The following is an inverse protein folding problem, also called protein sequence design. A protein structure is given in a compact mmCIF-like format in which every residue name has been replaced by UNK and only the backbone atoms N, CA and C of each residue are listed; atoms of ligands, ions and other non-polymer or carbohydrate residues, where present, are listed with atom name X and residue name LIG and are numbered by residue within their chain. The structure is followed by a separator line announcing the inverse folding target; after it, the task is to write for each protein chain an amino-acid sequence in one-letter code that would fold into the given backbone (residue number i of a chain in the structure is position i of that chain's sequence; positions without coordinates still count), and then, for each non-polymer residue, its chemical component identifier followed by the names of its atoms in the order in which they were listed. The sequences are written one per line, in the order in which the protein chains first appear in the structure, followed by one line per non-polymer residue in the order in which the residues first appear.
data_IF_387964100609
#
_entry.id   IF_387964100609
#
_cell.length_a   1.000
_cell.length_b   1.000
_cell.length_c   1.000
_cell.angle_alpha   90.00
_cell.angle_beta   90.00
_cell.angle_gamma   90.00
#
_symmetry.space_group_name_H-M   'P 1'
#
loop_
_entity.id
_entity.type
_entity.pdbx_description
1 polymer ?
#
# COMPACT_ATOMS: atom_id res chain seq x y z
N UNK A 1 -14.02 -21.59 47.86
CA UNK A 1 -12.45 -21.62 48.15
C UNK A 1 -12.50 -22.63 47.20
N UNK A 2 -11.49 -22.18 46.02
CA UNK A 2 -10.17 -22.16 45.68
C UNK A 2 -9.72 -23.64 46.36
N UNK A 3 -9.00 -24.69 45.53
CA UNK A 3 -8.08 -24.54 44.11
C UNK A 3 -7.53 -25.36 43.84
N UNK A 4 -7.46 -25.47 42.23
CA UNK A 4 -6.48 -27.03 41.76
C UNK A 4 -5.61 -26.46 41.10
N UNK A 5 -4.21 -26.50 41.04
CA UNK A 5 -3.16 -25.88 40.09
C UNK A 5 -2.76 -26.98 39.17
N UNK A 6 -2.07 -26.46 37.99
CA UNK A 6 -1.43 -27.15 36.81
C UNK A 6 -0.91 -28.17 36.83
N UNK A 7 -0.90 -28.52 35.88
CA UNK A 7 0.60 -29.41 34.75
C UNK A 7 0.14 -29.99 33.49
N UNK A 8 0.43 -29.42 32.58
CA UNK A 8 1.70 -30.08 31.80
C UNK A 8 1.41 -32.03 30.98
N UNK A 9 1.06 -32.01 30.11
CA UNK A 9 2.22 -31.57 28.65
C UNK A 9 1.63 -31.96 27.10
N UNK A 10 1.68 -30.61 26.19
CA UNK A 10 1.11 -31.65 24.98
C UNK A 10 2.22 -30.69 24.11
N UNK A 11 3.39 -31.16 23.32
CA UNK A 11 4.09 -31.14 22.24
C UNK A 11 3.22 -30.37 21.00
N UNK A 12 3.74 -29.53 21.13
CA UNK A 12 3.71 -29.57 18.98
C UNK A 12 4.91 -28.79 18.33
N UNK A 13 5.57 -29.48 17.51
CA UNK A 13 6.66 -29.28 16.85
C UNK A 13 6.46 -28.12 16.12
N UNK A 14 7.61 -26.63 16.09
CA UNK A 14 7.72 -25.68 14.91
C UNK A 14 8.77 -25.66 14.58
N UNK A 15 8.42 -25.89 13.37
CA UNK A 15 9.65 -26.06 11.73
C UNK A 15 10.33 -24.83 11.93
N UNK A 16 11.68 -25.36 11.58
CA UNK A 16 12.78 -24.31 11.74
C UNK A 16 12.62 -23.96 10.43
N UNK A 17 12.39 -22.76 10.15
CA UNK A 17 13.14 -21.42 9.34
C UNK A 17 14.55 -21.56 9.10
N UNK A 18 14.80 -21.82 8.15
CA UNK A 18 16.32 -21.72 8.35
C UNK A 18 17.27 -20.37 7.60
N UNK A 19 17.31 -19.45 8.32
CA UNK A 19 18.27 -17.78 7.96
C UNK A 19 19.14 -18.64 7.56
N UNK A 20 19.18 -17.60 6.38
CA UNK A 20 20.24 -17.97 5.40
C UNK A 20 21.03 -16.71 5.15
N UNK A 21 22.29 -16.97 6.07
CA UNK A 21 23.34 -16.23 6.08
C UNK A 21 24.58 -16.47 5.52
N UNK A 22 24.85 -15.71 4.15
CA UNK A 22 25.38 -16.04 3.50
C UNK A 22 26.32 -15.02 3.26
N UNK A 23 28.07 -15.01 3.73
CA UNK A 23 29.24 -14.00 3.61
C UNK A 23 29.66 -13.99 2.62
N UNK A 24 30.09 -12.74 1.88
CA UNK A 24 31.10 -12.65 1.09
C UNK A 24 31.73 -11.53 1.61
N UNK A 25 33.09 -11.97 1.87
CA UNK A 25 34.55 -11.06 2.08
C UNK A 25 34.77 -11.07 1.05
N UNK A 26 35.36 -9.93 0.10
CA UNK A 26 36.43 -9.49 -0.62
C UNK A 26 37.05 -8.57 -0.15
N UNK A 27 38.21 -8.37 0.05
CA UNK A 27 39.37 -7.07 0.03
C UNK A 27 39.65 -6.86 -0.94
N UNK A 28 40.25 -6.38 -1.83
CA UNK A 28 41.50 -5.48 -2.11
C UNK A 28 41.47 -3.97 -3.02
N UNK A 29 42.45 -3.76 -2.37
CA UNK A 29 43.20 -1.86 -2.71
C UNK A 29 43.53 -2.18 -4.54
N UNK A 30 43.63 -1.26 -4.94
CA UNK A 30 44.65 -0.70 -5.30
C UNK A 30 44.43 0.96 -6.40
N UNK A 31 45.12 1.99 -5.91
CA UNK A 31 45.75 3.15 -6.57
C UNK A 31 45.86 3.08 -8.14
N UNK A 32 45.61 4.12 -8.33
CA UNK A 32 45.95 4.93 -9.20
C UNK A 32 45.74 6.26 -9.95
N UNK A 33 46.24 7.23 -9.64
CA UNK A 33 46.38 8.72 -9.62
C UNK A 33 46.74 9.09 -11.73
N UNK A 34 46.14 9.64 -12.01
CA UNK A 34 46.77 10.51 -13.19
C UNK A 34 45.97 11.47 -13.86
N UNK A 35 45.68 12.52 -13.78
CA UNK A 35 45.33 13.75 -14.16
C UNK A 35 46.69 14.70 -14.59
N UNK A 36 46.75 14.67 -15.97
CA UNK A 36 46.42 15.68 -16.62
C UNK A 36 45.46 16.23 -18.17
N UNK A 37 44.41 17.17 -18.04
CA UNK A 37 44.67 18.35 -19.32
C UNK A 37 44.78 17.88 -21.08
N UNK A 38 43.81 18.55 -21.70
CA UNK A 38 44.22 19.09 -22.70
C UNK A 38 42.19 19.70 -23.07
N UNK A 39 42.77 21.00 -23.24
CA UNK A 39 40.99 22.09 -23.63
C UNK A 39 40.87 21.45 -25.72
N UNK A 40 39.87 21.66 -25.83
CA UNK A 40 39.70 22.45 -26.96
C UNK A 40 37.60 22.02 -27.04
N UNK A 41 37.29 23.11 -27.22
CA UNK A 41 36.26 24.00 -28.42
C UNK A 41 34.86 23.12 -28.54
N UNK A 42 34.10 23.58 -28.09
CA UNK A 42 32.73 23.76 -28.65
C UNK A 42 32.20 23.73 -30.15
N UNK A 43 31.56 22.68 -29.67
CA UNK A 43 30.15 23.10 -31.27
C UNK A 43 28.80 21.91 -30.69
N UNK A 44 28.17 23.36 -30.96
CA UNK A 44 26.87 23.15 -30.75
C UNK A 44 26.01 22.39 -31.47
N UNK A 45 25.33 21.81 -30.91
CA UNK A 45 24.50 20.79 -31.20
C UNK A 45 23.44 20.71 -30.09
N UNK A 46 22.58 21.86 -31.21
CA UNK A 46 20.81 21.67 -31.00
C UNK A 46 19.70 20.73 -30.65
N UNK A 47 19.41 20.83 -29.59
CA UNK A 47 17.77 20.31 -29.03
C UNK A 47 17.55 18.78 -29.66
N UNK A 48 17.77 17.91 -28.92
CA UNK A 48 17.13 16.71 -28.12
C UNK A 48 16.95 16.52 -26.95
N UNK A 49 16.63 17.37 -26.24
CA UNK A 49 16.73 16.75 -24.67
C UNK A 49 15.16 16.44 -24.16
N UNK A 50 14.82 15.46 -23.65
CA UNK A 50 13.55 14.81 -23.09
C UNK A 50 12.82 15.52 -22.29
N UNK A 51 11.43 14.91 -21.76
CA UNK A 51 10.22 15.31 -21.36
C UNK A 51 10.98 16.46 -19.62
N UNK A 52 10.25 17.17 -19.79
CA UNK A 52 10.62 18.22 -18.43
C UNK A 52 10.15 17.12 -17.66
N UNK A 53 10.72 16.48 -16.76
CA UNK A 53 10.59 15.81 -14.99
C UNK A 53 10.06 17.33 -14.32
N UNK A 54 9.25 17.79 -14.02
CA UNK A 54 8.83 18.58 -12.67
C UNK A 54 6.96 18.70 -12.77
N UNK A 55 6.54 17.93 -11.75
CA UNK A 55 5.43 18.24 -11.25
C UNK A 55 5.09 17.15 -10.06
N UNK A 56 5.39 17.27 -8.68
CA UNK A 56 5.03 16.31 -7.84
C UNK A 56 3.93 18.01 -7.32
N UNK A 57 2.13 16.95 -7.80
CA UNK A 57 1.49 18.06 -7.52
C UNK A 57 1.19 17.23 -6.10
N UNK A 58 1.95 17.89 -4.91
CA UNK A 58 1.75 18.07 -3.60
C UNK A 58 0.23 18.65 -3.24
N UNK A 59 -1.35 18.07 -3.52
CA UNK A 59 -1.77 18.50 -3.18
C UNK A 59 -2.09 18.45 -1.13
N UNK A 60 -1.67 19.22 -0.69
CA UNK A 60 -2.13 19.81 0.47
C UNK A 60 -2.47 20.82 0.81
N UNK A 61 -3.80 21.40 0.83
CA UNK A 61 -4.61 22.34 1.39
C UNK A 61 -5.87 22.32 1.51
N UNK A 62 -6.05 22.43 2.53
CA UNK A 62 -7.88 21.98 3.01
C UNK A 62 -8.13 21.55 4.47
N UNK A 63 -7.98 22.29 5.47
CA UNK A 63 -7.93 22.52 7.01
C UNK A 63 -9.77 22.39 7.22
N UNK A 64 -9.91 21.41 8.13
CA UNK A 64 -11.01 21.64 9.11
C UNK A 64 -12.46 21.48 8.33
N UNK A 65 -12.74 19.98 8.13
CA UNK A 65 -14.12 19.52 8.41
C UNK A 65 -13.89 18.82 9.22
N UNK A 66 -14.09 19.36 10.25
CA UNK A 66 -14.70 18.45 11.78
C UNK A 66 -16.03 17.49 11.75
N UNK A 67 -16.32 16.93 10.53
CA UNK A 67 -17.35 16.16 10.90
C UNK A 67 -17.76 15.10 12.31
N UNK A 68 -17.86 15.34 13.74
CA UNK A 68 -17.65 14.87 14.82
C UNK A 68 -19.25 13.40 14.59
N UNK A 69 -18.94 13.08 14.14
CA UNK A 69 -19.63 11.21 14.29
C UNK A 69 -18.56 10.07 14.24
N UNK A 70 -17.92 10.83 15.84
CA UNK A 70 -17.31 9.24 16.39
C UNK A 70 -15.52 8.65 15.99
N UNK A 71 -14.69 9.95 16.12
CA UNK A 71 -13.24 9.56 16.16
C UNK A 71 -12.48 8.44 15.17
N UNK A 72 -12.69 9.12 13.78
CA UNK A 72 -11.85 8.97 12.68
C UNK A 72 -10.58 8.40 13.15
N UNK A 73 -10.21 7.69 13.09
CA UNK A 73 -8.37 7.06 13.56
C UNK A 73 -7.58 7.99 12.66
N UNK A 74 -6.39 8.24 13.33
CA UNK A 74 -5.58 9.16 13.38
C UNK A 74 -4.70 8.79 12.01
N UNK A 75 -4.28 9.23 10.58
CA UNK A 75 -3.56 8.84 9.51
C UNK A 75 -4.47 8.33 8.45
N UNK A 76 -6.33 8.59 8.83
CA UNK A 76 -7.02 8.42 7.78
C UNK A 76 -7.55 9.67 6.79
N UNK A 77 -7.35 10.04 5.64
CA UNK A 77 -7.58 10.42 4.60
C UNK A 77 -8.85 10.37 3.89
N UNK A 78 -9.60 11.76 3.85
CA UNK A 78 -11.43 11.72 2.88
C UNK A 78 -10.80 10.97 1.73
N UNK A 79 -11.81 10.54 0.78
CA UNK A 79 -12.26 10.31 -0.26
C UNK A 79 -13.17 11.04 -0.62
N UNK A 80 -13.28 11.47 -1.92
CA UNK A 80 -14.44 12.45 -2.97
C UNK A 80 -15.61 11.75 -2.57
N UNK A 81 -15.95 10.54 -2.36
CA UNK A 81 -16.80 9.72 -2.18
C UNK A 81 -17.71 9.47 -0.69
N UNK A 82 -16.56 10.63 0.24
CA UNK A 82 -16.91 10.81 1.42
C UNK A 82 -16.64 9.52 2.97
N UNK A 83 -15.94 8.88 2.04
CA UNK A 83 -15.42 7.60 2.93
C UNK A 83 -13.83 8.10 3.32
N UNK A 84 -13.25 6.90 4.11
CA UNK A 84 -12.33 7.32 4.72
C UNK A 84 -11.10 6.63 4.55
N UNK A 85 -9.99 6.58 4.62
CA UNK A 85 -9.07 5.60 3.60
C UNK A 85 -7.22 5.43 4.65
N UNK A 86 -6.73 4.74 4.57
CA UNK A 86 -5.15 4.68 4.86
C UNK A 86 -4.34 3.66 4.74
N UNK A 87 -3.11 4.14 3.82
CA UNK A 87 -2.48 3.02 3.18
C UNK A 87 -1.72 2.14 4.68
N UNK A 88 -1.78 1.40 3.96
CA UNK A 88 -1.37 0.26 5.67
C UNK A 88 0.19 -0.87 5.04
N UNK A 89 -0.10 -0.87 4.15
CA UNK A 89 1.16 -1.34 2.84
C UNK A 89 1.30 -0.55 1.70
N UNK A 90 2.40 0.29 1.37
CA UNK A 90 2.36 0.75 -0.06
C UNK A 90 3.05 -0.56 -1.20
N UNK A 91 2.44 0.00 -2.17
CA UNK A 91 2.42 -0.90 -3.24
C UNK A 91 3.36 -0.09 -4.38
N UNK A 92 4.17 -1.20 -5.06
CA UNK A 92 5.48 -0.77 -5.61
C UNK A 92 4.78 -0.82 -7.17
N UNK A 93 4.13 -1.32 -7.59
CA UNK A 93 3.53 -1.48 -9.07
C UNK A 93 2.90 -0.73 -9.55
N UNK A 94 1.95 -0.51 -10.68
CA UNK A 94 1.66 -0.14 -11.48
C UNK A 94 0.42 0.44 -10.87
N UNK A 95 0.21 2.42 -11.18
CA UNK A 95 -1.40 2.30 -10.55
C UNK A 95 -2.51 1.97 -11.89
N UNK A 96 -3.67 1.43 -11.00
CA UNK A 96 -4.81 0.92 -12.66
C UNK A 96 -5.23 1.84 -13.28
N UNK A 97 -5.49 2.10 -14.23
CA UNK A 97 -7.00 3.19 -15.20
C UNK A 97 -7.75 2.27 -14.91
N UNK A 98 -9.00 3.49 -15.29
CA UNK A 98 -10.43 2.61 -15.35
C UNK A 98 -10.94 1.87 -16.35
N UNK A 99 -10.46 1.82 -17.53
CA UNK A 99 -10.86 0.97 -18.09
C UNK A 99 -10.39 -0.73 -18.37
N UNK A 100 -8.73 -0.64 -17.08
CA UNK A 100 -8.25 -2.40 -17.00
C UNK A 100 -9.06 -2.83 -15.87
N UNK A 101 -8.39 -4.23 -15.93
CA UNK A 101 -9.34 -5.15 -14.75
C UNK A 101 -8.22 -5.34 -14.30
N UNK A 102 -8.62 -5.25 -12.49
CA UNK A 102 -8.04 -5.41 -11.42
C UNK A 102 -8.19 -6.76 -10.67
N UNK A 103 -7.66 -7.69 -10.19
CA UNK A 103 -7.42 -8.78 -9.39
C UNK A 103 -7.06 -8.12 -7.50
N UNK A 104 -8.70 -7.87 -7.12
CA UNK A 104 -8.14 -7.74 -5.11
C UNK A 104 -8.37 -8.87 -4.58
N UNK A 105 -8.33 -8.49 -3.60
CA UNK A 105 -9.03 -9.36 -2.42
C UNK A 105 -9.30 -8.04 -1.27
N UNK A 106 -10.91 -8.41 -0.87
CA UNK A 106 -11.35 -7.49 0.05
C UNK A 106 -12.32 -8.04 1.49
N UNK A 107 -11.53 -7.81 1.96
CA UNK A 107 -12.31 -8.25 3.92
C UNK A 107 -13.18 -7.32 4.54
N UNK A 108 -14.16 -7.83 4.66
CA UNK A 108 -15.29 -6.33 6.06
C UNK A 108 -15.31 -6.95 7.18
N UNK A 109 -15.56 -6.08 7.88
CA UNK A 109 -15.70 -6.04 9.06
C UNK A 109 -16.61 -5.14 9.93
N UNK A 110 -17.62 -5.40 10.86
CA UNK A 110 -18.65 -4.47 11.23
C UNK A 110 -17.99 -3.64 12.35
N UNK A 111 -17.20 -4.68 13.07
CA UNK A 111 -16.18 -3.95 14.82
C UNK A 111 -15.14 -3.52 14.14
N UNK A 112 -13.99 -3.91 13.59
CA UNK A 112 -12.69 -3.14 14.04
C UNK A 112 -12.07 -3.80 12.54
N UNK A 113 -11.15 -3.04 11.92
CA UNK A 113 -10.24 -4.07 11.01
C UNK A 113 -9.54 -5.80 11.31
N UNK A 114 -9.04 -5.06 12.58
CA UNK A 114 -8.62 -6.67 13.61
C UNK A 114 -10.08 -7.51 14.07
N UNK A 115 -11.38 -7.00 13.91
CA UNK A 115 -12.40 -7.88 14.25
C UNK A 115 -12.50 -9.66 14.14
N UNK A 116 -13.52 -9.97 14.80
CA UNK A 116 -13.66 -10.93 14.70
C UNK A 116 -15.11 -11.55 14.16
N UNK A 117 -15.69 -10.09 14.03
CA UNK A 117 -17.06 -9.77 13.55
C UNK A 117 -17.09 -9.67 12.09
N UNK A 118 -16.10 -10.50 11.20
CA UNK A 118 -15.87 -10.55 9.82
C UNK A 118 -17.42 -10.89 8.77
N UNK A 119 -17.77 -9.94 7.94
CA UNK A 119 -19.33 -10.19 7.16
C UNK A 119 -18.83 -10.23 5.45
N UNK A 120 -17.22 -10.16 5.11
CA UNK A 120 -17.28 -10.85 4.00
C UNK A 120 -15.74 -10.85 3.39
N UNK A 121 -15.68 -11.91 2.58
CA UNK A 121 -13.96 -12.52 2.51
C UNK A 121 -13.96 -12.71 0.84
N UNK A 122 -13.66 -11.68 0.26
CA UNK A 122 -13.80 -11.46 -1.20
C UNK A 122 -11.88 -11.89 -1.86
N UNK A 123 -11.65 -13.10 -2.47
CA UNK A 123 -10.48 -13.44 -2.65
C UNK A 123 -10.17 -13.55 -3.61
N UNK A 124 -8.53 -12.57 -4.38
CA UNK A 124 -8.66 -13.26 -5.61
C UNK A 124 -9.55 -12.68 -7.15
N UNK A 125 -10.84 -11.67 -6.71
CA UNK A 125 -11.75 -11.12 -7.30
C UNK A 125 -11.09 -10.27 -9.02
N UNK A 126 -11.70 -10.31 -9.55
CA UNK A 126 -11.26 -9.77 -10.87
C UNK A 126 -12.46 -8.96 -11.45
N UNK A 127 -12.22 -8.15 -11.29
CA UNK A 127 -13.55 -6.94 -11.82
C UNK A 127 -13.04 -6.44 -12.68
N UNK A 128 -13.70 -5.17 -13.73
CA UNK A 128 -13.09 -3.85 -14.64
C UNK A 128 -13.54 -2.71 -13.53
N UNK A 129 -12.39 -1.96 -13.45
CA UNK A 129 -12.12 -0.70 -12.42
C UNK A 129 -13.55 0.12 -12.80
N UNK A 130 -13.82 0.46 -13.72
CA UNK A 130 -15.20 1.19 -14.37
C UNK A 130 -16.33 1.17 -13.92
N UNK A 131 -16.85 -0.82 -13.48
CA UNK A 131 -17.82 -1.53 -13.45
C UNK A 131 -17.76 -2.19 -11.89
N UNK A 132 -16.70 -1.04 -11.06
CA UNK A 132 -16.77 -1.08 -9.89
C UNK A 132 -17.53 0.18 -8.95
N UNK A 133 -18.16 0.20 -7.48
CA UNK A 133 -18.91 1.20 -6.81
C UNK A 133 -17.99 2.22 -6.93
N UNK A 134 -18.71 3.81 -6.77
CA UNK A 134 -18.37 4.55 -6.40
C UNK A 134 -16.62 4.56 -5.77
N UNK A 135 -16.89 4.16 -4.62
CA UNK A 135 -15.43 4.37 -3.49
C UNK A 135 -14.75 3.21 -3.77
N UNK A 136 -14.79 2.23 -4.39
CA UNK A 136 -13.63 1.37 -4.89
C UNK A 136 -13.10 1.56 -5.61
N UNK A 137 -13.88 2.46 -6.82
CA UNK A 137 -13.30 2.84 -8.03
C UNK A 137 -12.61 3.52 -8.00
N UNK A 138 -12.98 5.51 -6.89
CA UNK A 138 -11.21 5.90 -6.50
C UNK A 138 -10.84 5.24 -5.34
N UNK A 139 -10.77 4.47 -4.71
CA UNK A 139 -10.12 3.70 -3.81
C UNK A 139 -8.80 3.34 -4.73
N UNK A 140 -9.12 1.81 -5.52
CA UNK A 140 -8.35 1.31 -6.55
C UNK A 140 -7.63 2.32 -7.53
N UNK A 141 -8.06 3.52 -8.00
CA UNK A 141 -7.49 4.33 -8.96
C UNK A 141 -6.49 4.88 -8.42
N UNK A 142 -6.28 4.87 -6.92
CA UNK A 142 -5.27 5.50 -6.31
C UNK A 142 -4.29 4.76 -5.83
N UNK A 143 -4.48 3.16 -5.84
CA UNK A 143 -3.73 2.47 -5.41
C UNK A 143 -2.22 2.13 -6.50
N UNK A 144 -1.41 1.47 -5.76
CA UNK A 144 -0.41 0.68 -6.48
C UNK A 144 -1.09 -0.58 -6.17
N UNK A 145 -0.28 -1.54 -7.69
CA UNK A 145 -0.08 -3.20 -7.24
C UNK A 145 0.69 -3.61 -6.38
N UNK A 146 0.16 -4.34 -5.19
CA UNK A 146 0.56 -5.24 -4.03
C UNK A 146 0.19 -3.94 -2.83
N UNK A 147 -0.70 -3.04 -2.88
CA UNK A 147 -1.20 -2.16 -1.86
C UNK A 147 -1.85 -3.05 -1.07
N UNK A 148 -2.10 -2.59 0.17
CA UNK A 148 -2.91 -2.88 1.02
C UNK A 148 -3.59 -1.33 1.63
N UNK A 149 -4.66 -1.21 1.51
CA UNK A 149 -5.83 0.13 2.52
C UNK A 149 -6.94 -0.75 3.40
N UNK A 150 -6.47 -0.23 4.24
CA UNK A 150 -7.78 0.49 5.01
C UNK A 150 -8.94 1.93 4.56
N UNK A 151 -10.26 1.07 4.63
CA UNK A 151 -10.93 1.87 4.12
C UNK A 151 -12.21 1.78 5.31
N UNK A 152 -13.00 3.36 5.84
CA UNK A 152 -13.87 3.44 6.83
C UNK A 152 -14.99 4.20 6.17
N UNK A 153 -15.99 2.81 6.30
CA UNK A 153 -17.44 3.79 5.26
C UNK A 153 -18.11 4.28 6.27
N UNK A 154 -19.61 4.92 5.91
CA UNK A 154 -20.65 5.80 6.62
C UNK A 154 -21.34 4.90 7.69
N UNK A 155 -21.59 5.25 8.64
CA UNK A 155 -22.25 4.33 9.75
C UNK A 155 -23.67 4.00 9.42
N UNK A 156 -23.97 2.77 9.04
CA UNK A 156 -25.18 2.76 8.11
C UNK A 156 -24.80 1.63 7.13
N UNK A 157 -23.54 1.77 6.93
CA UNK A 157 -23.00 1.07 5.36
C UNK A 157 -22.05 -0.51 6.13
N UNK A 158 -22.88 -1.72 5.42
CA UNK A 158 -22.28 -2.66 6.07
C UNK A 158 -21.39 -3.13 5.07
N UNK A 159 -20.31 -4.19 5.22
CA UNK A 159 -19.24 -3.69 6.41
C UNK A 159 -18.60 -2.27 6.66
N UNK A 160 -18.72 -1.72 7.60
CA UNK A 160 -18.09 -0.04 8.12
C UNK A 160 -16.32 -0.06 8.28
N UNK A 161 -16.08 -1.49 8.32
CA UNK A 161 -14.31 -1.39 7.87
C UNK A 161 -14.40 -2.31 7.06
N UNK A 162 -13.14 -1.62 5.52
CA UNK A 162 -12.90 -2.47 5.22
C UNK A 162 -11.56 -2.82 4.71
N UNK A 163 -10.62 -4.12 4.51
CA UNK A 163 -9.52 -3.66 3.53
C UNK A 163 -9.49 -4.51 2.68
N UNK A 164 -8.65 -3.69 1.96
CA UNK A 164 -8.89 -4.15 0.26
C UNK A 164 -7.25 -4.05 -0.06
N UNK A 165 -6.86 -5.36 -0.93
CA UNK A 165 -5.81 -5.35 -1.43
C UNK A 165 -5.63 -5.31 -2.83
N UNK A 166 -4.92 -4.34 -3.66
CA UNK A 166 -4.81 -4.87 -5.05
C UNK A 166 -3.64 -6.08 -5.28
N UNK A 167 -3.95 -6.93 -5.69
CA UNK A 167 -3.10 -8.21 -5.93
C UNK A 167 -2.16 -8.06 -7.40
N UNK A 168 -3.05 -7.15 -8.65
CA UNK A 168 -2.35 -7.07 -10.19
C UNK A 168 -3.46 -6.12 -10.72
N UNK A 169 -2.82 -5.76 -12.09
CA UNK A 169 -3.60 -5.44 -13.24
C UNK A 169 -3.61 -5.88 -14.40
N UNK A 170 -4.78 -6.74 -15.04
CA UNK A 170 -4.78 -7.02 -16.22
C UNK A 170 -4.66 -6.55 -16.99
#
# INVERSE_FOLDING_TARGET
MRTATAAMRRTLEGSEWPSSSRSIRTSSSASNTTTPSARSKRRRQDDHNGPPAAAAAAAAVGEGAAVSNGNIPEGFVRLPSGRYHKVVQEGTGRVPTADQRVKFDEIGFTDAFDGQNKVSDYREWVIRVFDGIEWFREAVLSMREGEVREIITPIGSAPTYRQLRLISIE
#
